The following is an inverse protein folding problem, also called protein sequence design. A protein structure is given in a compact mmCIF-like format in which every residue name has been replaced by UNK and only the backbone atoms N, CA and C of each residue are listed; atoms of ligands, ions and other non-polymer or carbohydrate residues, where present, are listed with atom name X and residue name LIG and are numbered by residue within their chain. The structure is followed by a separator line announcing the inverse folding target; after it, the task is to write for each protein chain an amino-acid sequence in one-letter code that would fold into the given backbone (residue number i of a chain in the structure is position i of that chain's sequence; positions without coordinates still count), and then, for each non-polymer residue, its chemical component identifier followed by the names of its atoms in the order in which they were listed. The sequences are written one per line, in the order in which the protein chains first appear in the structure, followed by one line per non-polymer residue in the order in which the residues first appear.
data_IF_044602463434
#
_entry.id   IF_044602463434
#
_cell.length_a   1.000
_cell.length_b   1.000
_cell.length_c   1.000
_cell.angle_alpha   90.00
_cell.angle_beta   90.00
_cell.angle_gamma   90.00
#
_symmetry.space_group_name_H-M   'P 1'
#
loop_
_entity.id
_entity.type
_entity.pdbx_description
1 polymer ?
#
# COMPACT_ATOMS: atom_id res chain seq x y z
N UNK A 1 -1.51 -40.93 -22.20
CA UNK A 1 -0.87 -39.99 -23.04
C UNK A 1 -1.98 -39.14 -23.23
N UNK A 2 -3.04 -38.83 -23.46
CA UNK A 2 -4.33 -38.12 -23.66
C UNK A 2 -4.84 -37.45 -21.92
N UNK A 3 -4.66 -38.29 -21.07
CA UNK A 3 -4.54 -37.62 -19.43
C UNK A 3 -3.68 -37.04 -19.14
N UNK A 4 -2.94 -36.62 -19.65
CA UNK A 4 -1.36 -36.08 -19.15
C UNK A 4 -1.65 -34.88 -19.64
N UNK A 5 -2.21 -34.65 -20.55
CA UNK A 5 -2.57 -33.24 -21.42
C UNK A 5 -3.56 -32.79 -20.50
N UNK A 6 -4.81 -33.35 -20.65
CA UNK A 6 -5.77 -32.90 -19.57
C UNK A 6 -5.41 -32.30 -18.33
N UNK A 7 -4.23 -33.12 -17.54
CA UNK A 7 -3.95 -32.69 -15.90
C UNK A 7 -2.93 -31.60 -16.45
N UNK A 8 -2.03 -31.59 -17.55
CA UNK A 8 -1.44 -30.57 -17.19
C UNK A 8 -1.83 -28.94 -18.01
N UNK A 9 -3.10 -29.41 -18.57
CA UNK A 9 -3.99 -28.02 -19.25
C UNK A 9 -4.85 -27.26 -17.84
N UNK A 10 -5.32 -28.60 -17.06
CA UNK A 10 -6.20 -28.10 -15.51
C UNK A 10 -5.33 -27.06 -15.07
N UNK A 11 -3.81 -27.88 -14.53
CA UNK A 11 -2.79 -27.06 -13.89
C UNK A 11 -2.61 -25.83 -14.32
N UNK A 12 -2.22 -25.31 -15.84
CA UNK A 12 -2.29 -24.22 -16.21
C UNK A 12 -3.49 -22.92 -16.36
N UNK A 13 -4.69 -23.90 -15.95
CA UNK A 13 -5.84 -22.83 -15.82
C UNK A 13 -6.03 -22.43 -14.51
N UNK A 14 -5.73 -23.48 -13.61
CA UNK A 14 -6.17 -23.41 -11.81
C UNK A 14 -4.66 -22.30 -11.81
N UNK A 15 -3.38 -22.61 -12.22
CA UNK A 15 -2.49 -21.11 -11.88
C UNK A 15 -2.52 -19.87 -12.44
N UNK A 16 -3.07 -20.07 -13.39
CA UNK A 16 -3.61 -18.65 -14.64
C UNK A 16 -4.52 -17.75 -13.74
N UNK A 17 -5.83 -18.53 -13.48
CA UNK A 17 -6.29 -17.76 -12.51
C UNK A 17 -6.35 -17.78 -11.03
N UNK A 18 -4.93 -18.13 -10.37
CA UNK A 18 -5.05 -17.63 -9.19
C UNK A 18 -4.09 -16.56 -9.49
N UNK A 19 -2.90 -16.67 -10.73
CA UNK A 19 -2.30 -15.39 -10.81
C UNK A 19 -2.87 -14.12 -10.97
N UNK A 20 -3.62 -14.27 -11.85
CA UNK A 20 -4.94 -13.03 -12.50
C UNK A 20 -5.28 -11.89 -11.20
N UNK A 21 -5.78 -12.84 -10.37
CA UNK A 21 -6.14 -11.55 -8.99
C UNK A 21 -4.78 -10.86 -8.73
N UNK A 22 -3.46 -11.46 -8.61
CA UNK A 22 -2.26 -11.06 -8.17
C UNK A 22 -1.94 -9.58 -8.82
N UNK A 23 -1.97 -10.09 -10.41
CA UNK A 23 -1.58 -8.73 -11.58
C UNK A 23 -2.42 -8.14 -12.06
N UNK A 24 -3.79 -8.08 -11.19
CA UNK A 24 -4.50 -6.97 -11.71
C UNK A 24 -4.69 -6.06 -10.33
N UNK A 25 -4.08 -5.08 -10.54
CA UNK A 25 -3.89 -3.89 -9.80
C UNK A 25 -6.03 -3.41 -10.17
N UNK A 26 -7.11 -3.39 -8.83
CA UNK A 26 -7.95 -3.02 -9.53
C UNK A 26 -7.88 -1.11 -9.24
N UNK A 27 -7.98 -0.48 -10.24
CA UNK A 27 -7.45 0.84 -10.52
C UNK A 27 -9.53 1.13 -10.14
N UNK A 28 -9.81 1.16 -9.26
CA UNK A 28 -10.26 2.13 -8.33
C UNK A 28 -9.62 3.46 -8.35
N UNK A 29 -10.16 4.55 -9.19
CA UNK A 29 -9.35 5.90 -9.34
C UNK A 29 -9.67 6.51 -7.63
N UNK A 30 -8.69 6.12 -6.81
CA UNK A 30 -7.86 6.62 -5.77
C UNK A 30 -7.52 7.83 -5.86
N UNK A 31 -7.44 8.95 -5.10
CA UNK A 31 -6.87 10.15 -5.36
C UNK A 31 -5.16 9.90 -5.76
N UNK A 32 -4.53 10.61 -6.42
CA UNK A 32 -3.11 10.02 -6.67
C UNK A 32 -2.79 10.46 -4.71
N UNK A 33 -1.69 8.52 -4.81
CA UNK A 33 -0.82 9.29 -3.51
C UNK A 33 0.23 9.64 -3.74
N UNK A 34 0.91 10.37 -2.89
CA UNK A 34 2.21 11.30 -2.98
C UNK A 34 3.20 10.24 -3.52
N UNK A 35 3.92 10.43 -4.61
CA UNK A 35 4.86 9.41 -5.29
C UNK A 35 5.61 8.44 -4.47
N UNK A 36 6.49 9.32 -3.03
CA UNK A 36 6.88 8.50 -1.92
C UNK A 36 6.33 7.63 -1.34
N UNK A 37 4.99 7.96 -0.97
CA UNK A 37 4.40 6.78 -0.33
C UNK A 37 3.55 5.69 -1.39
N UNK A 38 3.66 6.10 -2.65
CA UNK A 38 3.14 5.08 -3.37
C UNK A 38 4.51 3.79 -3.90
N UNK A 39 5.86 4.04 -3.76
CA UNK A 39 6.78 3.43 -4.00
C UNK A 39 7.19 2.57 -2.41
N UNK A 40 6.96 2.98 -1.58
CA UNK A 40 6.70 2.06 -0.06
C UNK A 40 6.06 1.10 -0.51
N UNK A 41 4.38 1.83 -0.65
CA UNK A 41 3.04 0.69 -0.93
C UNK A 41 3.60 -0.64 -1.89
N UNK A 42 4.19 0.08 -2.93
CA UNK A 42 4.83 -0.97 -4.16
C UNK A 42 5.73 -2.11 -3.24
N UNK A 43 6.63 -1.66 -2.63
CA UNK A 43 7.68 -2.31 -2.08
C UNK A 43 7.45 -2.76 -0.82
N UNK A 44 6.30 -2.60 -0.33
CA UNK A 44 5.21 -3.49 0.86
C UNK A 44 4.65 -5.14 0.11
N UNK A 45 3.87 -4.53 -1.01
CA UNK A 45 3.66 -5.39 -1.91
C UNK A 45 4.66 -6.55 -2.32
N UNK A 46 5.55 -6.20 -2.93
CA UNK A 46 6.94 -6.96 -3.54
C UNK A 46 7.05 -7.35 -2.52
N UNK A 47 7.25 -7.21 -0.93
CA UNK A 47 8.41 -8.11 0.45
C UNK A 47 7.00 -9.12 0.72
N UNK A 48 6.02 -8.85 0.51
CA UNK A 48 4.89 -9.54 0.91
C UNK A 48 4.55 -10.85 0.21
N UNK A 49 4.89 -10.46 -1.29
CA UNK A 49 4.76 -11.58 -2.32
C UNK A 49 5.88 -12.32 -2.36
N UNK A 50 7.33 -12.26 -2.06
CA UNK A 50 8.65 -12.45 -1.94
C UNK A 50 8.62 -13.90 -0.66
N UNK A 51 8.02 -12.80 0.45
CA UNK A 51 7.66 -14.18 1.74
C UNK A 51 6.94 -15.41 1.53
N UNK A 52 5.89 -14.96 0.70
CA UNK A 52 4.49 -16.18 0.12
C UNK A 52 5.42 -17.42 -0.89
N UNK A 53 6.30 -16.77 -2.02
CA UNK A 53 6.86 -17.60 -2.91
C UNK A 53 8.30 -18.25 -1.69
N UNK A 54 8.71 -17.92 -0.90
CA UNK A 54 9.57 -18.36 -0.01
C UNK A 54 9.27 -19.33 1.08
N UNK A 55 7.98 -19.28 1.62
CA UNK A 55 6.75 -20.10 1.95
C UNK A 55 6.70 -21.42 0.97
N UNK A 56 6.16 -20.99 -0.25
CA UNK A 56 6.07 -22.08 -0.93
C UNK A 56 6.73 -23.00 -1.85
N UNK A 57 7.66 -22.47 -1.70
CA UNK A 57 9.37 -22.67 -2.64
C UNK A 57 10.13 -23.52 -1.19
N UNK A 58 9.60 -23.35 0.09
CA UNK A 58 10.07 -24.45 1.32
C UNK A 58 8.92 -25.62 1.26
N UNK A 59 7.75 -25.35 0.80
CA UNK A 59 6.23 -26.25 1.31
C UNK A 59 6.83 -27.31 0.18
N UNK A 60 7.25 -27.17 -0.93
CA UNK A 60 7.59 -27.77 -1.98
C UNK A 60 8.86 -28.58 -1.94
N UNK A 61 9.60 -28.50 -0.68
CA UNK A 61 10.90 -28.74 -0.61
C UNK A 61 12.02 -28.72 -1.57
N UNK A 62 12.14 -27.52 -2.18
CA UNK A 62 12.66 -26.69 -3.04
C UNK A 62 13.94 -26.32 -2.53
N UNK A 63 13.84 -25.82 -1.19
CA UNK A 63 14.71 -25.21 -0.41
C UNK A 63 14.86 -25.43 1.42
N UNK A 64 16.08 -25.91 1.71
CA UNK A 64 16.43 -26.52 3.09
C UNK A 64 15.85 -25.67 4.05
N UNK A 65 15.65 -25.91 5.08
CA UNK A 65 15.62 -24.92 6.53
C UNK A 65 15.82 -23.92 6.67
N UNK A 66 17.56 -23.66 6.15
CA UNK A 66 18.28 -23.03 7.02
C UNK A 66 17.89 -21.57 5.83
N UNK A 67 17.90 -22.22 4.60
CA UNK A 67 18.30 -21.45 3.46
C UNK A 67 16.85 -20.64 3.48
N UNK A 68 15.55 -21.29 3.57
CA UNK A 68 14.29 -20.37 4.02
C UNK A 68 14.38 -19.71 5.25
N UNK A 69 14.99 -19.63 6.57
CA UNK A 69 14.75 -19.23 7.69
C UNK A 69 15.47 -17.68 7.41
N UNK A 70 16.78 -18.29 6.73
CA UNK A 70 17.31 -17.22 6.39
C UNK A 70 16.89 -15.62 5.43
N UNK A 71 16.18 -16.55 4.57
CA UNK A 71 15.88 -15.62 2.91
C UNK A 71 14.30 -15.03 3.89
N UNK A 72 13.65 -15.67 4.65
CA UNK A 72 12.40 -14.93 4.96
C UNK A 72 12.63 -14.11 6.13
N UNK A 73 13.54 -14.24 6.94
CA UNK A 73 14.03 -13.19 8.04
C UNK A 73 14.69 -12.29 7.51
N UNK A 74 15.21 -12.44 6.28
CA UNK A 74 15.64 -10.85 5.97
C UNK A 74 14.65 -10.23 4.68
N UNK A 75 13.64 -10.70 4.22
CA UNK A 75 12.27 -9.75 3.98
C UNK A 75 11.12 -9.76 4.66
N UNK A 76 11.11 -10.56 5.98
CA UNK A 76 10.40 -9.88 7.78
C UNK A 76 11.13 -8.53 7.99
N UNK A 77 12.74 -8.47 7.87
CA UNK A 77 13.03 -7.57 8.39
C UNK A 77 12.78 -5.85 7.50
N UNK A 78 13.10 -6.78 6.28
CA UNK A 78 12.88 -5.45 5.01
C UNK A 78 11.47 -4.78 5.17
N UNK A 79 10.63 -5.86 5.55
CA UNK A 79 9.29 -5.27 5.51
C UNK A 79 8.47 -4.70 6.83
N UNK A 80 9.21 -5.06 7.78
CA UNK A 80 8.84 -3.96 9.27
C UNK A 80 9.51 -2.63 8.87
N UNK A 81 10.75 -2.39 8.04
CA UNK A 81 11.27 -0.95 8.27
C UNK A 81 10.42 -0.13 7.52
N UNK A 82 9.41 -1.06 6.11
CA UNK A 82 8.93 0.00 5.16
C UNK A 82 7.48 -0.17 5.72
N UNK A 83 7.10 -0.86 6.60
CA UNK A 83 6.22 -0.87 7.65
C UNK A 83 6.21 0.42 8.07
N UNK A 84 7.36 0.87 9.16
CA UNK A 84 7.52 1.59 10.12
C UNK A 84 8.02 3.49 9.16
N UNK A 85 8.32 3.24 7.86
CA UNK A 85 8.55 4.50 7.30
C UNK A 85 7.00 4.96 6.54
N UNK A 86 6.20 3.77 6.10
CA UNK A 86 4.85 4.25 6.18
C UNK A 86 4.19 4.86 7.02
N UNK A 87 4.34 4.00 8.38
CA UNK A 87 3.47 5.09 9.45
C UNK A 87 3.88 6.61 9.85
N UNK A 88 5.83 7.06 9.81
CA UNK A 88 6.08 7.91 10.35
C UNK A 88 5.41 8.78 8.85
N UNK A 89 5.35 8.74 7.50
CA UNK A 89 5.19 9.32 6.40
C UNK A 89 3.55 9.60 6.43
N UNK A 90 2.81 8.49 6.91
CA UNK A 90 1.19 8.55 6.86
C UNK A 90 0.62 9.82 7.82
N UNK A 91 1.65 9.64 9.53
CA UNK A 91 1.69 10.35 10.28
C UNK A 91 1.96 12.19 10.03
N UNK A 92 2.93 12.01 9.29
CA UNK A 92 3.61 14.18 8.70
C UNK A 92 2.39 14.29 8.20
N UNK A 93 2.14 13.26 7.02
CA UNK A 93 1.21 13.96 6.20
C UNK A 93 -0.12 14.60 6.74
N UNK A 94 -0.92 13.35 7.67
CA UNK A 94 -1.85 13.78 8.56
C UNK A 94 -1.64 15.57 9.20
N UNK A 95 -0.65 15.35 9.65
CA UNK A 95 0.03 16.55 10.50
C UNK A 95 0.08 17.67 9.33
N UNK A 96 0.55 17.62 8.69
CA UNK A 96 0.16 18.78 7.40
C UNK A 96 -1.18 18.79 7.46
N UNK A 97 -2.05 18.32 7.15
CA UNK A 97 -3.13 18.74 6.26
C UNK A 97 -3.98 18.92 7.58
N UNK A 98 -3.80 18.16 8.83
CA UNK A 98 -4.56 19.61 10.04
C UNK A 98 -3.89 21.10 10.33
N UNK A 99 -2.72 21.28 9.99
CA UNK A 99 -2.48 22.71 9.46
C UNK A 99 -3.13 23.51 9.06
N UNK A 100 -2.72 23.09 7.55
CA UNK A 100 -3.94 23.30 6.62
C UNK A 100 -5.41 24.02 6.89
N UNK A 101 -6.06 23.02 7.38
CA UNK A 101 -7.23 23.04 7.73
C UNK A 101 -7.68 24.18 8.76
N UNK A 102 -6.74 24.03 9.74
CA UNK A 102 -6.28 25.00 10.56
C UNK A 102 -6.52 26.37 10.54
N UNK A 103 -5.50 26.63 9.23
CA UNK A 103 -5.36 28.02 8.97
C UNK A 103 -6.50 28.77 8.00
N UNK A 104 -7.30 27.65 6.87
CA UNK A 104 -8.26 27.77 6.71
C UNK A 104 -9.10 28.09 7.50
N UNK A 105 -9.57 27.55 8.20
CA UNK A 105 -10.56 27.89 9.11
C UNK A 105 -10.46 29.44 9.97
N UNK A 106 -9.11 29.82 10.33
CA UNK A 106 -8.98 30.61 10.81
C UNK A 106 -9.08 32.32 10.33
N UNK A 107 -8.61 32.10 8.83
CA UNK A 107 -8.68 33.16 7.47
C UNK A 107 -10.11 32.96 7.55
N UNK A 108 -11.06 31.58 7.36
CA UNK A 108 -12.50 31.99 7.02
C UNK A 108 -13.07 32.87 8.50
N UNK A 109 -12.85 32.52 9.49
CA UNK A 109 -13.22 33.56 10.62
C UNK A 109 -12.89 34.67 10.53
N UNK A 110 -11.47 35.14 10.12
CA UNK A 110 -11.65 36.72 10.11
C UNK A 110 -11.95 37.15 9.25
N UNK A 111 -12.28 36.65 7.97
CA UNK A 111 -13.43 37.09 6.92
C UNK A 111 -14.72 37.84 7.17
N UNK A 112 -15.11 36.17 8.12
CA UNK A 112 -16.65 36.37 8.48
C UNK A 112 -16.71 37.21 9.42
N UNK A 113 -15.85 37.54 10.24
CA UNK A 113 -15.48 39.42 11.52
C UNK A 113 -15.71 40.10 10.71
N UNK A 114 -14.53 40.60 9.30
CA UNK A 114 -14.96 41.72 9.16
C UNK A 114 -16.05 42.16 8.01
N UNK A 115 -17.28 41.35 7.25
CA UNK A 115 -18.35 41.76 6.93
C UNK A 115 -19.41 41.96 7.78
N UNK A 116 -19.31 41.21 9.21
CA UNK A 116 -20.42 42.24 10.27
C UNK A 116 -19.88 43.50 10.56
N UNK A 117 -18.87 44.25 10.57
CA UNK A 117 -18.25 45.34 11.28
C UNK A 117 -18.31 46.74 10.01
N UNK A 118 -18.37 45.98 8.59
CA UNK A 118 -19.18 46.50 7.70
C UNK A 118 -20.33 46.69 7.66
N UNK A 119 -21.32 46.46 7.91
CA UNK A 119 -23.08 46.61 7.74
C UNK A 119 -23.24 47.82 9.16
N UNK A 120 -22.68 47.68 10.09
CA UNK A 120 -22.97 48.47 11.53
C UNK A 120 -22.33 49.75 11.37
N UNK A 121 -21.96 50.78 10.05
CA UNK A 121 -21.75 52.40 10.00
C UNK A 121 -22.76 52.68 9.35
N UNK A 122 -23.93 52.37 8.89
CA UNK A 122 -25.39 52.73 8.18
C UNK A 122 -26.25 52.78 8.83
N UNK A 123 -26.37 53.43 10.15
CA UNK A 123 -27.58 53.66 11.15
C UNK A 123 -27.41 55.25 11.68
#
# INVERSE_FOLDING_TARGET
MTYTILLLALTVVVFSFVLRPLVAPGRRRLAPVPAPLADLLARRSYLVDAIRDVDFDYSMGKVTQSEYEATRGRFMREAAEVLRDLDQQSGTFNAKIDREIAELQALARKSAGTLDRADGHRE
#
